data_IF_549732016898
#
_entry.id   IF_549732016898
#
_cell.length_a   1.000
_cell.length_b   1.000
_cell.length_c   1.000
_cell.angle_alpha   90.00
_cell.angle_beta   90.00
_cell.angle_gamma   90.00
#
_symmetry.space_group_name_H-M   'P 1'
#
loop_
_entity.id
_entity.type
_entity.pdbx_description
1 polymer ?
#
# COMPACT_ATOMS: atom_id res chain seq x y z
N UNK A 1 -6.53 41.83 18.09
CA UNK A 1 -5.71 40.65 17.02
C UNK A 1 -5.41 39.56 17.24
N UNK A 2 -6.10 38.93 18.28
CA UNK A 2 -6.60 37.32 18.80
C UNK A 2 -7.70 37.20 17.53
N UNK A 3 -8.94 37.62 17.72
CA UNK A 3 -10.27 37.79 16.94
C UNK A 3 -9.81 37.53 15.45
N UNK A 4 -8.86 38.45 14.44
CA UNK A 4 -8.58 38.98 13.50
C UNK A 4 -7.83 37.16 13.13
N UNK A 5 -6.68 37.31 13.88
CA UNK A 5 -6.27 35.83 13.80
C UNK A 5 -7.23 34.26 13.58
N UNK A 6 -8.28 34.50 14.71
CA UNK A 6 -9.22 33.21 14.41
C UNK A 6 -10.46 33.58 13.03
N UNK A 7 -10.36 34.97 12.64
CA UNK A 7 -11.13 34.56 11.76
C UNK A 7 -10.59 34.57 10.37
N UNK A 8 -9.16 34.92 9.96
CA UNK A 8 -8.42 34.70 9.19
C UNK A 8 -7.82 32.78 8.91
N UNK A 9 -8.09 31.98 10.42
CA UNK A 9 -7.73 30.92 10.53
C UNK A 9 -8.74 30.13 9.92
N UNK A 10 -10.04 30.46 10.35
CA UNK A 10 -11.46 29.96 10.16
C UNK A 10 -11.45 30.02 8.60
N UNK A 11 -11.24 31.08 7.96
CA UNK A 11 -11.05 31.01 6.15
C UNK A 11 -10.75 30.42 5.59
N UNK A 12 -9.44 30.09 5.97
CA UNK A 12 -7.86 29.15 5.53
C UNK A 12 -9.01 28.02 5.73
N UNK A 13 -9.32 27.73 6.63
CA UNK A 13 -9.78 26.21 7.19
C UNK A 13 -10.68 26.02 6.02
N UNK A 14 -11.33 26.99 5.89
CA UNK A 14 -13.10 26.61 5.21
C UNK A 14 -12.63 26.43 3.92
N UNK A 15 -11.64 27.32 3.42
CA UNK A 15 -11.36 27.27 1.96
C UNK A 15 -10.31 25.92 1.49
N UNK A 16 -9.65 25.68 2.36
CA UNK A 16 -8.52 23.90 2.47
C UNK A 16 -10.21 23.21 2.06
N UNK A 17 -10.62 22.94 3.06
CA UNK A 17 -12.28 22.53 2.89
C UNK A 17 -12.84 22.10 2.18
N UNK A 18 -13.05 23.86 1.43
CA UNK A 18 -13.87 23.36 -0.30
C UNK A 18 -12.29 22.58 -1.30
N UNK A 19 -11.30 22.99 -1.27
CA UNK A 19 -10.73 22.78 -2.04
C UNK A 19 -10.19 21.04 -1.81
N UNK A 20 -10.42 20.21 -0.90
CA UNK A 20 -10.60 19.07 -1.34
C UNK A 20 -11.65 18.63 -1.66
N UNK A 21 -13.03 19.08 -0.99
CA UNK A 21 -14.25 18.36 -1.44
C UNK A 21 -14.28 18.34 -2.95
N UNK A 22 -14.04 19.38 -3.34
CA UNK A 22 -13.91 19.76 -5.01
C UNK A 22 -13.06 18.92 -5.81
N UNK A 23 -11.61 18.49 -5.14
CA UNK A 23 -10.89 16.95 -5.55
C UNK A 23 -11.42 15.80 -5.35
N UNK A 24 -12.26 16.00 -4.27
CA UNK A 24 -12.83 14.56 -4.14
C UNK A 24 -13.73 14.16 -5.03
N UNK A 25 -14.13 14.80 -5.76
CA UNK A 25 -15.29 14.58 -6.60
C UNK A 25 -14.40 13.91 -7.82
N UNK A 26 -13.26 14.40 -8.16
CA UNK A 26 -12.79 13.60 -9.23
C UNK A 26 -11.52 12.48 -9.04
N UNK A 27 -11.93 12.14 -7.56
CA UNK A 27 -11.26 10.69 -6.63
C UNK A 27 -12.23 9.52 -7.01
N UNK A 28 -12.14 8.71 -7.70
CA UNK A 28 -12.40 6.83 -8.22
C UNK A 28 -12.53 6.88 -6.43
N UNK A 29 -14.50 6.73 -5.88
CA UNK A 29 -14.66 6.00 -4.91
C UNK A 29 -13.62 4.98 -4.77
N UNK A 30 -13.35 4.43 -3.35
CA UNK A 30 -12.78 2.99 -3.11
C UNK A 30 -13.79 1.69 -3.48
N UNK A 31 -13.29 0.84 -3.84
CA UNK A 31 -14.29 -0.61 -3.99
C UNK A 31 -13.31 -1.75 -3.31
N UNK A 32 -14.05 -1.99 -1.81
CA UNK A 32 -13.14 -2.85 -1.25
C UNK A 32 -12.63 -4.55 -2.29
N UNK A 33 -12.11 -5.20 -1.86
CA UNK A 33 -11.16 -6.22 -2.44
C UNK A 33 -12.29 -7.62 -1.74
N UNK A 34 -12.58 -8.60 -2.41
CA UNK A 34 -12.78 -10.07 -2.04
C UNK A 34 -11.26 -10.82 -1.94
N UNK A 35 -11.64 -11.99 -0.95
CA UNK A 35 -10.34 -12.85 -1.12
C UNK A 35 -10.44 -13.43 -2.26
N UNK A 36 -11.36 -13.95 -3.02
CA UNK A 36 -11.70 -14.79 -4.03
C UNK A 36 -11.46 -13.37 -4.96
N UNK A 37 -11.19 -12.86 -5.32
CA UNK A 37 -10.77 -11.76 -6.39
C UNK A 37 -9.19 -11.62 -6.25
N UNK A 38 -8.75 -11.31 -5.58
CA UNK A 38 -7.49 -10.94 -4.83
C UNK A 38 -6.63 -11.96 -5.21
N UNK A 39 -7.20 -13.50 -4.60
CA UNK A 39 -6.30 -14.93 -4.92
C UNK A 39 -6.31 -15.42 -6.57
N UNK A 40 -7.27 -14.80 -7.31
CA UNK A 40 -7.13 -15.49 -8.25
C UNK A 40 -6.53 -14.30 -9.60
N UNK A 41 -6.39 -13.40 -8.39
CA UNK A 41 -4.91 -12.36 -9.86
C UNK A 41 -3.85 -13.10 -9.97
N UNK A 42 -3.30 -12.90 -11.52
CA UNK A 42 -2.29 -13.41 -12.03
C UNK A 42 -0.70 -12.27 -11.62
N UNK A 43 0.20 -13.32 -10.51
CA UNK A 43 0.77 -12.60 -10.55
C UNK A 43 2.33 -12.77 -11.43
N UNK A 44 3.50 -12.56 -11.85
CA UNK A 44 4.60 -12.99 -11.87
C UNK A 44 5.36 -12.82 -11.68
N UNK A 45 6.87 -13.74 -11.93
CA UNK A 45 7.82 -13.39 -11.04
C UNK A 45 8.84 -12.34 -11.85
N UNK A 46 9.84 -11.53 -11.45
CA UNK A 46 10.90 -10.61 -11.85
C UNK A 46 11.95 -10.93 -12.36
N UNK A 47 11.74 -12.57 -11.88
CA UNK A 47 13.33 -13.20 -12.71
C UNK A 47 13.27 -13.36 -14.16
N UNK A 48 14.31 -13.87 -14.75
CA UNK A 48 14.12 -14.07 -16.17
C UNK A 48 13.41 -15.36 -16.41
N UNK A 49 12.81 -16.14 -15.94
CA UNK A 49 11.63 -17.03 -16.71
C UNK A 49 10.43 -16.23 -16.57
N UNK A 50 10.10 -15.74 -15.54
CA UNK A 50 8.69 -14.50 -15.78
C UNK A 50 7.18 -15.90 -14.94
N UNK A 51 7.69 -16.30 -14.45
CA UNK A 51 6.74 -17.72 -14.00
C UNK A 51 5.35 -16.90 -13.58
N UNK A 52 4.32 -17.20 -14.05
CA UNK A 52 2.85 -16.74 -13.58
C UNK A 52 2.44 -17.83 -12.53
N UNK A 53 1.61 -17.21 -11.58
CA UNK A 53 1.28 -18.09 -10.47
C UNK A 53 -0.24 -17.22 -9.75
N UNK A 54 -0.78 -17.67 -8.82
CA UNK A 54 -1.77 -16.95 -8.40
C UNK A 54 -1.53 -16.61 -7.16
N UNK A 55 -1.88 -15.38 -7.20
CA UNK A 55 -2.04 -14.33 -5.80
C UNK A 55 -2.08 -15.15 -4.58
N UNK A 56 -2.91 -16.29 -4.22
CA UNK A 56 -3.74 -16.64 -3.38
C UNK A 56 -2.03 -17.58 -2.25
N UNK A 57 -1.59 -18.05 -3.42
CA UNK A 57 -0.14 -19.01 -3.07
C UNK A 57 0.45 -18.10 -1.91
N UNK A 58 0.38 -16.70 -2.00
CA UNK A 58 1.48 -15.70 -1.50
C UNK A 58 1.03 -16.11 0.34
N UNK A 59 -0.41 -16.25 0.53
CA UNK A 59 -0.79 -16.67 1.64
C UNK A 59 -1.40 -17.54 2.26
N UNK A 60 -1.89 -18.68 1.42
CA UNK A 60 -2.88 -19.51 1.57
C UNK A 60 -1.99 -20.53 3.21
N UNK A 61 -0.79 -20.44 2.96
CA UNK A 61 -0.07 -21.51 4.05
C UNK A 61 0.33 -20.62 5.65
N UNK A 62 0.31 -19.96 5.33
CA UNK A 62 0.83 -18.54 6.20
C UNK A 62 0.50 -17.17 7.02
N UNK A 63 -0.66 -16.93 5.84
CA UNK A 63 -0.76 -15.71 6.06
C UNK A 63 0.02 -14.75 5.06
N UNK A 64 0.13 -12.90 4.96
CA UNK A 64 0.91 -12.22 4.18
C UNK A 64 0.52 -10.77 4.46
N UNK A 65 1.60 -9.96 4.63
CA UNK A 65 1.61 -8.65 4.51
C UNK A 65 2.12 -7.91 2.84
N UNK A 66 1.12 -7.52 2.15
CA UNK A 66 0.99 -7.69 0.73
C UNK A 66 0.91 -5.56 0.77
N UNK A 67 2.05 -5.42 0.10
CA UNK A 67 1.86 -3.32 -0.24
C UNK A 67 1.58 -3.73 -2.10
N UNK A 68 0.66 -3.54 -2.07
CA UNK A 68 0.60 -2.76 -3.72
C UNK A 68 1.27 -1.37 -4.09
N UNK A 69 2.40 -1.39 -4.54
CA UNK A 69 3.36 -0.08 -4.42
C UNK A 69 2.72 0.99 -5.67
N UNK A 70 2.33 1.99 -5.34
CA UNK A 70 2.03 2.80 -6.38
C UNK A 70 2.99 3.05 -7.49
N UNK A 71 3.91 3.63 -7.34
CA UNK A 71 5.20 3.88 -8.27
C UNK A 71 6.61 3.99 -6.89
N UNK A 72 7.41 2.83 -7.86
CA UNK A 72 8.66 2.15 -6.94
C UNK A 72 9.80 3.28 -6.75
N UNK A 73 9.71 4.38 -8.16
CA UNK A 73 10.50 5.33 -7.98
C UNK A 73 9.68 6.89 -7.05
N UNK A 74 8.73 6.68 -5.92
CA UNK A 74 8.34 7.98 -5.52
C UNK A 74 8.75 7.55 -4.34
N UNK A 75 9.26 8.55 -4.12
CA UNK A 75 9.79 8.70 -2.56
C UNK A 75 8.81 8.61 -1.17
N UNK A 76 7.69 8.77 -1.79
CA UNK A 76 6.80 8.85 -0.43
C UNK A 76 6.41 6.71 -0.35
N UNK A 77 6.51 6.34 -1.65
CA UNK A 77 6.43 4.63 -1.51
C UNK A 77 7.81 3.77 -1.01
N UNK A 78 8.94 4.77 -1.09
CA UNK A 78 9.98 3.99 -0.54
C UNK A 78 9.76 4.38 0.78
N UNK A 79 9.67 5.50 1.69
CA UNK A 79 9.09 5.58 2.62
C UNK A 79 8.07 4.69 3.54
N UNK A 80 7.34 4.26 2.80
CA UNK A 80 6.12 3.29 3.51
C UNK A 80 6.97 1.68 3.65
N UNK A 81 7.86 1.33 2.04
CA UNK A 81 8.54 -0.01 2.34
C UNK A 81 9.61 0.17 3.26
N UNK A 82 10.08 0.90 3.29
CA UNK A 82 10.86 1.40 4.74
C UNK A 82 10.33 0.61 5.66
N UNK A 83 9.48 1.46 6.02
CA UNK A 83 8.58 1.21 7.25
C UNK A 83 8.17 -0.12 7.71
N UNK A 84 7.06 -0.56 6.38
CA UNK A 84 7.08 -2.41 6.48
C UNK A 84 7.95 -3.66 6.42
N UNK A 85 9.36 -2.88 5.73
CA UNK A 85 10.67 -3.50 6.21
C UNK A 85 11.28 -3.94 7.58
N UNK A 86 10.82 -2.35 8.23
CA UNK A 86 11.43 -2.65 9.21
C UNK A 86 10.73 -3.44 10.44
N UNK A 87 9.28 -4.30 9.90
CA UNK A 87 8.96 -5.00 10.70
C UNK A 87 8.94 -6.14 10.58
N UNK A 88 10.26 -6.16 9.44
CA UNK A 88 10.51 -7.69 9.06
C UNK A 88 10.29 -8.91 10.44
N UNK A 89 11.27 -8.11 11.04
CA UNK A 89 11.73 -9.64 12.46
C UNK A 89 10.60 -9.66 12.92
N UNK A 90 9.65 -8.95 13.37
CA UNK A 90 8.27 -9.06 13.66
C UNK A 90 7.50 -10.38 12.67
N UNK A 91 7.36 -9.84 11.94
CA UNK A 91 6.90 -10.34 10.98
C UNK A 91 7.05 -12.33 10.75
N UNK A 92 8.34 -12.08 10.69
CA UNK A 92 9.25 -13.70 10.60
C UNK A 92 9.07 -14.32 11.86
N UNK A 93 8.71 -13.89 12.97
CA UNK A 93 8.56 -14.37 13.92
C UNK A 93 7.30 -15.07 14.16
N UNK A 94 6.55 -14.38 13.54
CA UNK A 94 4.87 -15.38 13.94
C UNK A 94 5.07 -16.31 12.21
N UNK A 95 6.14 -16.13 11.13
CA UNK A 95 5.81 -16.99 10.28
C UNK A 95 4.83 -16.36 8.76
N UNK A 96 5.12 -14.90 8.92
CA UNK A 96 4.21 -14.29 8.17
C UNK A 96 4.99 -13.05 7.08
N UNK A 97 5.35 -13.88 5.87
CA UNK A 97 6.09 -12.89 4.80
C UNK A 97 5.72 -11.87 4.35
N UNK A 98 6.88 -11.08 4.18
CA UNK A 98 5.72 -9.56 3.88
C UNK A 98 6.54 -9.77 1.70
N UNK A 99 5.54 -9.20 1.07
CA UNK A 99 5.53 -9.00 -0.09
C UNK A 99 5.61 -7.96 -0.71
N UNK A 100 5.74 -7.79 -2.35
CA UNK A 100 5.34 -5.65 -3.06
C UNK A 100 4.71 -6.88 -4.13
N UNK A 101 3.65 -5.60 -4.51
CA UNK A 101 3.18 -6.30 -6.08
C UNK A 101 3.74 -4.41 -7.05
N UNK A 102 3.87 -4.48 -8.11
CA UNK A 102 4.33 -3.44 -9.13
C UNK A 102 3.58 -4.14 -10.17
N UNK A 103 3.03 -2.61 -10.68
CA UNK A 103 2.01 -2.67 -12.06
C UNK A 103 2.60 -2.77 -12.81
N UNK A 104 4.10 -2.40 -12.88
CA UNK A 104 4.92 -2.23 -13.95
C UNK A 104 6.18 -2.82 -13.63
N UNK A 105 7.24 -2.79 -14.91
CA UNK A 105 8.63 -2.90 -14.63
C UNK A 105 9.25 -2.11 -15.39
N UNK A 106 9.98 -1.57 -15.35
CA UNK A 106 10.55 -0.05 -16.05
C UNK A 106 11.72 0.54 -15.91
N UNK A 107 12.63 0.21 -17.04
CA UNK A 107 14.06 0.13 -16.60
C UNK A 107 14.70 -0.65 -15.24
N UNK A 108 15.11 0.59 -14.58
CA UNK A 108 15.77 0.57 -13.32
C UNK A 108 14.80 0.32 -11.40
N UNK A 109 13.50 1.06 -12.10
CA UNK A 109 12.73 1.21 -11.26
C UNK A 109 13.10 0.31 -9.59
N UNK A 110 12.57 -0.72 -10.01
CA UNK A 110 12.64 -2.13 -9.11
C UNK A 110 13.76 -2.39 -8.18
N UNK A 111 14.85 -2.08 -9.38
CA UNK A 111 16.38 -2.68 -8.87
C UNK A 111 16.38 -1.26 -7.45
N UNK A 112 16.26 -0.19 -7.97
CA UNK A 112 16.41 1.14 -6.98
C UNK A 112 14.97 0.82 -6.21
N UNK A 113 14.41 0.32 -5.97
CA UNK A 113 13.73 0.15 -5.40
C UNK A 113 13.37 -1.03 -3.79
N UNK A 114 14.75 -1.67 -4.09
CA UNK A 114 14.71 -2.66 -3.45
C UNK A 114 15.20 -2.70 -2.48
N UNK A 115 16.61 -1.42 -2.10
CA UNK A 115 17.20 -1.09 -0.78
C UNK A 115 16.05 -0.58 0.06
N UNK A 116 15.01 0.13 -0.17
CA UNK A 116 13.93 -0.10 0.58
C UNK A 116 13.08 -0.89 1.07
N UNK A 117 12.84 -1.89 0.36
CA UNK A 117 11.97 -3.13 0.58
C UNK A 117 12.44 -4.44 0.76
N UNK A 118 12.03 -4.98 1.85
CA UNK A 118 12.91 -6.66 2.53
C UNK A 118 12.29 -7.69 1.63
N UNK A 119 11.13 -7.37 1.50
CA UNK A 119 10.16 -8.47 0.94
C UNK A 119 10.67 -9.24 -0.67
N UNK A 120 10.27 -10.02 -1.36
CA UNK A 120 10.27 -10.63 -2.43
C UNK A 120 9.01 -9.52 -3.29
N UNK A 121 8.87 -9.27 -4.42
CA UNK A 121 8.51 -8.27 -5.10
C UNK A 121 8.07 -9.18 -6.78
N UNK A 122 6.78 -8.93 -6.77
CA UNK A 122 5.84 -9.73 -8.14
C UNK A 122 5.74 -8.50 -8.81
N UNK A 123 5.66 -8.82 -10.43
CA UNK A 123 4.58 -8.24 -10.90
C UNK A 123 2.70 -8.43 -11.33
N UNK A 124 1.86 -7.18 -10.91
CA UNK A 124 0.70 -7.63 -10.74
C UNK A 124 0.26 -6.64 -12.23
N UNK A 125 0.17 -7.24 -13.66
CA UNK A 125 -0.13 -6.62 -14.77
C UNK A 125 -1.26 -6.30 -15.08
N UNK A 126 -1.82 -6.72 -14.45
CA UNK A 126 -3.64 -6.98 -14.40
C UNK A 126 -4.42 -5.96 -13.20
N UNK A 127 -3.42 -5.70 -12.61
CA UNK A 127 -3.77 -4.42 -11.35
C UNK A 127 -4.58 -5.13 -10.35
N UNK A 128 -4.45 -6.67 -10.26
CA UNK A 128 -5.40 -7.13 -9.28
C UNK A 128 -5.67 -6.50 -7.51
N UNK A 129 -4.27 -6.30 -7.62
CA UNK A 129 -4.47 -5.10 -6.11
C UNK A 129 -4.28 -4.18 -5.95
N UNK A 130 -4.93 -3.20 -7.13
CA UNK A 130 -5.29 -1.93 -7.33
C UNK A 130 -6.67 -1.58 -7.75
N UNK A 131 -7.56 -2.89 -7.84
CA UNK A 131 -8.74 -3.14 -7.99
C UNK A 131 -9.83 -3.67 -6.87
N UNK A 132 -10.62 -4.33 -7.65
CA UNK A 132 -11.76 -4.33 -8.46
C UNK A 132 -11.88 -3.14 -9.14
N UNK A 133 -12.00 -2.27 -8.79
CA UNK A 133 -11.98 -0.46 -9.02
C UNK A 133 -10.70 -0.16 -8.39
N UNK A 134 -9.99 0.76 -9.91
CA UNK A 134 -8.91 1.16 -9.56
C UNK A 134 -8.91 2.63 -9.22
N UNK A 135 -8.30 2.92 -8.21
CA UNK A 135 -8.58 4.41 -7.73
C UNK A 135 -7.26 5.59 -8.06
N UNK A 136 -7.95 6.05 -9.06
CA UNK A 136 -6.96 7.00 -9.47
C UNK A 136 -7.16 8.74 -8.97
N UNK A 137 -5.82 9.26 -9.13
CA UNK A 137 -6.04 10.51 -8.25
C UNK A 137 -4.89 11.41 -9.78
N UNK A 138 -5.39 11.89 -10.27
CA UNK A 138 -5.62 12.94 -11.04
C UNK A 138 -4.61 14.29 -10.87
N UNK A 139 -4.26 15.27 -12.11
CA UNK A 139 -3.57 16.63 -11.28
C UNK A 139 -4.55 17.31 -10.33
N UNK A 140 -5.98 17.14 -10.20
CA UNK A 140 -6.70 17.53 -8.86
C UNK A 140 -5.99 17.27 -7.90
N UNK A 141 -5.28 16.04 -7.46
CA UNK A 141 -4.74 16.05 -6.49
C UNK A 141 -4.24 16.82 -5.98
N UNK A 142 -3.43 17.78 -6.55
CA UNK A 142 -1.72 18.58 -5.94
C UNK A 142 -3.05 19.62 -5.14
N UNK A 143 -4.13 19.78 -5.52
CA UNK A 143 -4.54 20.57 -4.48
C UNK A 143 -4.97 20.49 -3.36
N UNK A 144 -4.84 19.02 -2.91
CA UNK A 144 -4.86 18.29 -1.28
C UNK A 144 -3.75 18.65 -0.41
N UNK A 145 -3.95 19.60 0.47
CA UNK A 145 -2.73 19.89 1.90
C UNK A 145 -2.19 18.90 2.27
N UNK A 146 -2.81 17.40 2.49
CA UNK A 146 -2.20 16.03 2.76
C UNK A 146 -1.25 15.65 1.77
N UNK A 147 -1.41 15.76 0.53
CA UNK A 147 -0.52 15.40 0.06
C UNK A 147 0.85 16.40 0.13
N UNK A 148 1.06 17.45 -0.06
CA UNK A 148 2.02 18.47 0.96
C UNK A 148 3.10 17.47 2.09
N UNK A 149 1.70 17.46 3.06
CA UNK A 149 2.12 17.55 4.01
C UNK A 149 2.95 15.69 4.27
N UNK A 150 2.14 14.91 3.38
CA UNK A 150 2.79 13.36 2.67
C UNK A 150 4.66 13.90 2.35
N UNK A 151 4.58 14.50 1.45
CA UNK A 151 5.62 14.91 1.12
C UNK A 151 6.51 15.72 1.57
N UNK A 152 5.78 16.42 2.13
CA UNK A 152 7.08 17.50 3.20
C UNK A 152 7.27 16.25 4.40
N UNK A 153 7.11 15.59 4.80
CA UNK A 153 7.24 14.20 5.37
C UNK A 153 8.11 13.20 5.64
N UNK A 154 7.84 12.61 4.02
CA UNK A 154 8.99 11.55 3.63
C UNK A 154 10.18 13.02 2.84
N UNK A 155 10.64 14.00 2.22
CA UNK A 155 11.40 14.58 2.20
C UNK A 155 12.31 14.64 3.60
N UNK A 156 11.53 14.63 4.80
CA UNK A 156 12.23 15.46 5.86
C UNK A 156 12.76 14.12 6.41
N UNK A 157 12.48 12.73 6.00
CA UNK A 157 13.03 11.60 6.52
C UNK A 157 13.87 11.09 5.67
N UNK A 158 14.52 12.08 4.62
CA UNK A 158 15.66 11.19 4.06
C UNK A 158 15.15 10.25 2.74
N UNK A 159 13.87 10.64 2.44
CA UNK A 159 13.97 9.93 0.92
C UNK A 159 13.66 10.25 -0.26
N UNK A 160 14.08 10.17 -1.06
CA UNK A 160 14.37 10.77 -2.81
C UNK A 160 13.65 9.89 -3.55
N UNK A 161 13.49 10.45 -4.70
CA UNK A 161 12.93 9.45 -5.81
C UNK A 161 12.66 10.35 -6.84
N UNK A 162 11.60 9.24 -7.80
CA UNK A 162 11.39 10.21 -9.23
C UNK A 162 10.30 10.22 -9.77
N UNK A 163 9.98 10.51 -10.75
CA UNK A 163 8.29 10.27 -10.86
C UNK A 163 7.92 9.79 -12.71
N UNK A 164 9.10 8.54 -12.49
CA UNK A 164 8.61 7.99 -13.87
C UNK A 164 7.77 6.73 -13.15
N UNK A 165 7.28 6.53 -14.48
CA UNK A 165 6.40 5.29 -14.42
C UNK A 165 4.77 5.90 -14.46
N UNK A 166 3.93 4.95 -14.81
CA UNK A 166 2.35 5.51 -13.98
C UNK A 166 2.22 5.63 -12.69
N UNK A 167 1.64 6.55 -12.10
CA UNK A 167 1.81 7.12 -11.03
C UNK A 167 0.61 7.33 -10.44
N UNK A 168 -0.74 7.42 -11.17
CA UNK A 168 -1.95 8.13 -10.85
C UNK A 168 -3.52 7.30 -10.24
N UNK A 169 -2.58 5.50 -10.24
CA UNK A 169 -3.32 4.17 -9.71
C UNK A 169 -2.80 4.68 -8.77
N UNK A 170 -4.06 4.77 -7.34
CA UNK A 170 -3.28 4.62 -5.74
C UNK A 170 -3.44 3.33 -5.24
N UNK A 171 -2.06 2.92 -4.70
CA UNK A 171 -1.31 1.96 -3.90
C UNK A 171 -2.29 1.12 -2.98
N UNK A 172 -1.91 0.32 -2.10
CA UNK A 172 -2.50 0.24 -1.19
C UNK A 172 -1.72 -1.32 -0.45
N UNK A 173 -1.74 -1.37 0.84
CA UNK A 173 -1.40 -2.53 1.51
C UNK A 173 -2.56 -2.88 2.33
N UNK A 174 -2.47 -4.68 2.42
CA UNK A 174 -2.99 -5.63 2.56
C UNK A 174 -2.52 -6.41 3.97
N UNK A 175 -3.02 -7.44 4.88
CA UNK A 175 -3.01 -7.92 5.80
C UNK A 175 -4.03 -9.31 5.43
N UNK A 176 -3.21 -10.17 5.32
CA UNK A 176 -4.28 -11.62 4.68
C UNK A 176 -4.14 -12.73 5.36
N UNK A 177 -5.00 -13.18 6.28
CA UNK A 177 -5.13 -14.55 6.95
C UNK A 177 -4.95 -15.53 6.58
N UNK A 178 -4.31 -16.91 6.32
CA UNK A 178 -4.18 -18.29 5.68
C UNK A 178 -5.26 -18.93 5.46
N UNK A 179 -5.18 -19.53 4.33
CA UNK A 179 -6.64 -20.32 4.12
C UNK A 179 -7.99 -19.68 3.26
N UNK A 180 -9.11 -19.33 4.54
CA UNK A 180 -9.95 -18.72 4.01
C UNK A 180 -10.67 -17.59 5.42
N UNK A 181 -9.13 -17.60 6.18
CA UNK A 181 -9.41 -16.15 7.21
C UNK A 181 -9.83 -15.28 6.40
N UNK A 182 -9.47 -14.89 5.48
CA UNK A 182 -9.42 -13.38 4.92
C UNK A 182 -8.48 -12.31 5.03
N UNK A 183 -9.29 -11.33 4.29
CA UNK A 183 -8.41 -9.69 3.91
C UNK A 183 -8.51 -8.96 5.79
N UNK A 184 -7.81 -9.47 6.81
CA UNK A 184 -7.34 -8.71 7.55
C UNK A 184 -6.86 -7.19 8.04
N UNK A 185 -6.50 -6.93 7.06
CA UNK A 185 -6.54 -5.18 6.65
C UNK A 185 -6.27 -4.73 4.94
N UNK A 186 -7.41 -3.69 5.07
CA UNK A 186 -6.94 -3.62 3.09
C UNK A 186 -7.11 -2.09 3.47
N UNK A 187 -5.97 -1.17 3.83
CA UNK A 187 -4.93 0.00 3.67
C UNK A 187 -5.08 0.55 2.39
N UNK A 188 -6.53 0.97 1.56
CA UNK A 188 -6.35 2.20 -0.17
C UNK A 188 -5.91 2.96 0.17
N UNK A 189 -4.82 3.78 -0.30
CA UNK A 189 -3.85 5.00 0.14
C UNK A 189 -5.76 6.01 -0.68
N UNK A 190 -5.63 6.81 0.24
CA UNK A 190 -7.08 7.82 -0.10
C UNK A 190 -6.35 9.09 -0.80
N UNK A 191 -4.74 9.53 -0.97
CA UNK A 191 -4.53 10.71 -1.56
C UNK A 191 -2.45 10.07 -1.65
N UNK A 192 -1.87 10.70 -2.70
CA UNK A 192 -0.51 10.77 -2.46
C UNK A 192 0.50 10.53 -1.47
N UNK A 193 1.25 9.33 -1.13
CA UNK A 193 1.53 9.53 0.44
C UNK A 193 0.74 8.96 1.46
N UNK A 194 -0.26 8.77 1.28
CA UNK A 194 -1.40 8.05 2.90
C UNK A 194 -0.53 7.01 2.19
N UNK A 195 0.04 6.83 3.87
CA UNK A 195 0.39 5.03 3.86
C UNK A 195 0.07 4.91 5.08
N UNK A 196 -0.17 3.37 5.18
CA UNK A 196 -0.45 2.66 6.48
C UNK A 196 -0.46 3.10 7.64
N UNK A 197 -0.86 2.86 8.64
CA UNK A 197 -0.29 2.81 10.09
C UNK A 197 0.52 1.90 10.46
N UNK A 198 2.19 1.54 11.01
CA UNK A 198 2.15 0.30 11.46
C UNK A 198 1.66 -0.29 12.69
N UNK A 199 0.99 0.38 13.29
CA UNK A 199 0.23 -0.16 14.25
C UNK A 199 -1.01 -0.93 13.99
N UNK A 200 -1.34 -0.36 12.79
CA UNK A 200 -2.94 -1.48 12.69
C UNK A 200 -2.26 -2.56 11.27
N UNK A 201 -0.96 -2.54 10.87
CA UNK A 201 -0.28 -3.61 10.40
C UNK A 201 -0.33 -4.58 11.68
N UNK A 202 0.72 -4.23 12.84
CA UNK A 202 1.18 -4.93 13.27
C UNK A 202 -0.59 -5.85 14.25
N UNK A 203 -1.46 -4.64 14.34
CA UNK A 203 -2.59 -5.46 15.20
C UNK A 203 -3.49 -6.84 14.04
N UNK A 204 -2.82 -6.57 12.94
CA UNK A 204 -3.83 -7.19 11.86
C UNK A 204 -3.08 -8.74 11.87
N UNK A 205 -1.62 -8.53 11.92
CA UNK A 205 -0.53 -9.42 11.76
C UNK A 205 -1.13 -10.69 12.83
N UNK A 206 -1.38 -9.62 14.15
CA UNK A 206 -1.43 -10.28 15.29
C UNK A 206 -2.48 -11.51 15.40
N UNK A 207 -3.23 -10.52 14.80
CA UNK A 207 -4.87 -11.42 14.39
C UNK A 207 -5.14 -12.68 13.40
N UNK A 208 -3.62 -13.26 12.73
CA UNK A 208 -3.94 -14.23 11.61
C UNK A 208 -3.49 -15.37 12.75
N UNK A 209 -4.15 -16.47 12.44
CA UNK A 209 -4.67 -17.48 12.77
C UNK A 209 -3.60 -18.93 12.58
N UNK A 210 -2.67 -19.00 13.22
CA UNK A 210 -1.99 -20.13 12.93
C UNK A 210 -2.30 -21.26 13.09
N UNK A 211 -2.40 -22.15 12.19
CA UNK A 211 -3.04 -23.53 12.24
C UNK A 211 -2.50 -24.41 13.75
N UNK A 212 -2.66 -24.48 14.50
CA UNK A 212 -2.54 -25.23 15.58
C UNK A 212 -2.81 -27.00 14.72
N UNK A 213 -2.35 -27.94 14.65
CA UNK A 213 -2.22 -28.92 14.65
C UNK A 213 -2.78 -29.79 15.88
N UNK A 214 -4.32 -30.28 15.37
CA UNK A 214 -4.40 -30.85 17.12
C UNK A 214 -3.42 -31.77 17.23
N UNK A 215 -2.94 -31.90 19.18
CA UNK A 215 -2.52 -32.67 19.43
C UNK A 215 -3.56 -33.85 19.31
N UNK A 216 -3.08 -35.32 18.45
CA UNK A 216 -3.97 -36.21 18.59
C UNK A 216 -3.66 -36.95 19.52
N UNK A 217 -4.66 -37.19 20.74
CA UNK A 217 -4.46 -37.58 21.91
C UNK A 217 -4.83 -38.67 21.63
N UNK A 218 -3.68 -40.05 21.92
CA UNK A 218 -3.75 -41.52 22.08
C UNK A 218 -4.98 -41.73 22.63
#
# INVERSE_FOLDING_TARGET
>A
MELLTRVVSSLGSAFIKALQSFSDLFLTPPLCATLSYLGETDLKTLDGGGRVFKARDLWDSSGAVIMAVRRPGXFMCREEASELSSLKLRLEARGVPLFAVVKENMGTEIRDFRPYFSGEIFLDENRGFYGPRERRMGLSGFVRVGIWRNGWRAFQNGYWGNVRGEGFVLGAVYVIGPHQQGILLEHREMEFGDKVKMSDVIQAVERIQTERVPLKLK
#
